data_IF_075570417641
#
_entry.id   IF_075570417641
#
_cell.length_a   1.000
_cell.length_b   1.000
_cell.length_c   1.000
_cell.angle_alpha   90.00
_cell.angle_beta   90.00
_cell.angle_gamma   90.00
#
_symmetry.space_group_name_H-M   'P 1'
#
loop_
_entity.id
_entity.type
_entity.pdbx_description
1 polymer ?
#
# COMPACT_ATOMS: atom_id res chain seq x y z
N UNK A 1 -7.15 3.71 -14.72
CA UNK A 1 -7.01 3.17 -13.53
C UNK A 1 -6.31 4.49 -12.43
N UNK A 2 -7.20 4.01 -10.73
CA UNK A 2 -6.69 4.42 -9.91
C UNK A 2 -6.33 4.01 -8.80
N UNK A 3 -5.17 4.93 -8.14
CA UNK A 3 -4.51 4.10 -7.00
C UNK A 3 -5.52 4.02 -5.77
N UNK A 4 -5.52 2.98 -4.99
CA UNK A 4 -6.54 2.90 -4.05
C UNK A 4 -5.56 2.80 -2.59
N UNK A 5 -4.23 2.39 -2.39
CA UNK A 5 -3.62 2.43 -1.29
C UNK A 5 -1.85 2.69 -1.64
N UNK A 6 -1.20 4.18 -1.11
CA UNK A 6 0.36 3.92 -0.90
C UNK A 6 0.67 4.02 0.34
N UNK A 7 1.80 2.73 0.01
CA UNK A 7 2.73 2.73 1.54
C UNK A 7 4.03 3.23 1.39
N UNK A 8 4.29 4.10 2.37
CA UNK A 8 5.23 4.72 2.56
C UNK A 8 6.07 4.58 3.60
N UNK A 9 7.65 4.51 4.14
CA UNK A 9 8.01 3.59 5.09
C UNK A 9 9.46 4.69 5.07
N UNK A 10 10.19 4.97 6.37
CA UNK A 10 11.04 5.90 6.28
C UNK A 10 11.55 5.56 7.98
N UNK A 11 12.83 6.23 8.00
CA UNK A 11 13.63 6.13 9.35
C UNK A 11 13.82 7.23 10.44
N UNK A 12 13.62 7.45 11.67
CA UNK A 12 13.88 8.71 12.47
C UNK A 12 15.12 8.40 13.17
N UNK A 13 15.66 7.37 12.95
CA UNK A 13 16.88 7.38 13.43
C UNK A 13 17.42 7.47 14.71
N UNK A 14 16.28 6.82 15.74
CA UNK A 14 15.99 7.18 17.13
C UNK A 14 15.31 5.61 17.91
N UNK A 15 15.08 5.22 19.19
CA UNK A 15 14.96 4.63 19.79
C UNK A 15 13.91 5.37 20.75
N UNK A 16 12.73 4.14 19.70
CA UNK A 16 11.33 4.78 20.64
C UNK A 16 10.60 3.63 21.61
N UNK A 17 10.30 4.50 23.09
CA UNK A 17 9.62 4.06 23.97
C UNK A 17 8.07 4.21 23.38
N UNK A 18 7.92 2.88 22.84
CA UNK A 18 6.60 2.63 21.86
C UNK A 18 5.00 3.30 23.35
N UNK A 19 5.21 2.24 24.60
CA UNK A 19 4.40 2.29 25.60
C UNK A 19 4.55 3.90 26.29
N UNK A 20 5.65 4.42 26.49
CA UNK A 20 5.30 6.07 26.55
C UNK A 20 4.54 7.34 25.57
N UNK A 21 5.23 6.42 24.28
CA UNK A 21 4.59 7.15 22.87
C UNK A 21 3.35 6.89 23.00
N UNK A 22 2.72 5.65 23.28
CA UNK A 22 1.21 5.56 23.31
C UNK A 22 0.53 6.47 24.25
N UNK A 23 0.93 6.91 25.47
CA UNK A 23 0.07 7.50 26.51
C UNK A 23 0.39 9.44 25.92
N UNK A 24 1.12 9.48 25.17
CA UNK A 24 0.98 11.28 24.63
C UNK A 24 0.15 11.46 23.40
N UNK A 25 -0.16 10.08 22.68
CA UNK A 25 -0.91 10.07 21.66
C UNK A 25 -2.24 10.01 21.99
N UNK A 26 -3.18 10.54 20.95
CA UNK A 26 -4.18 10.31 20.40
C UNK A 26 -4.74 9.17 19.47
N UNK A 27 -5.84 8.37 19.76
CA UNK A 27 -6.56 7.51 18.34
C UNK A 27 -5.33 6.73 18.24
N UNK A 28 -4.67 5.78 18.76
CA UNK A 28 -3.69 4.82 18.86
C UNK A 28 -3.85 3.68 19.73
N UNK A 29 -3.44 2.63 18.58
CA UNK A 29 -3.69 0.84 18.99
C UNK A 29 -2.21 0.81 19.52
N UNK A 30 -1.98 0.17 20.76
CA UNK A 30 -0.44 0.06 21.17
C UNK A 30 -0.96 -1.31 22.10
N UNK A 31 -0.64 -2.55 21.51
CA UNK A 31 -0.66 -3.93 22.49
C UNK A 31 0.55 -4.65 21.74
N UNK A 32 1.80 -4.71 22.65
CA UNK A 32 3.05 -5.37 22.45
C UNK A 32 3.13 -6.79 22.46
N UNK A 33 1.78 -7.22 22.43
CA UNK A 33 1.58 -8.74 22.69
C UNK A 33 1.33 -9.43 21.57
N UNK A 34 0.10 -8.53 20.63
CA UNK A 34 -0.63 -8.56 19.39
C UNK A 34 0.47 -8.35 17.72
N UNK A 35 1.15 -7.05 18.19
CA UNK A 35 1.98 -6.71 17.65
C UNK A 35 2.94 -5.64 18.05
N UNK A 36 3.87 -5.92 17.33
CA UNK A 36 5.55 -4.91 17.43
C UNK A 36 5.60 -3.96 17.25
N UNK A 37 4.45 -2.75 17.05
CA UNK A 37 4.61 -2.27 17.06
C UNK A 37 3.19 -0.77 17.09
N UNK A 38 3.17 0.54 17.52
CA UNK A 38 2.44 0.94 17.73
C UNK A 38 1.54 1.60 16.15
N UNK A 39 0.33 1.30 16.56
CA UNK A 39 -0.62 2.12 15.27
C UNK A 39 -1.43 3.51 15.66
N UNK A 40 -0.80 4.17 14.62
CA UNK A 40 -1.54 5.55 15.13
C UNK A 40 -2.19 6.18 13.96
N UNK A 41 -3.30 6.84 14.25
CA UNK A 41 -4.62 7.19 13.36
C UNK A 41 -4.84 8.87 13.44
N UNK A 42 -4.09 9.82 13.41
CA UNK A 42 -3.91 10.67 13.28
C UNK A 42 -5.63 11.54 12.36
N UNK A 43 -6.21 12.08 13.50
CA UNK A 43 -7.65 12.92 12.58
C UNK A 43 -7.87 13.73 11.68
N UNK A 44 -6.74 14.51 11.21
CA UNK A 44 -6.08 15.18 9.94
C UNK A 44 -5.36 14.68 9.00
N UNK A 45 -4.79 13.61 9.46
CA UNK A 45 -3.88 13.33 8.52
C UNK A 45 -4.35 12.54 7.74
N UNK A 46 -5.10 11.17 8.43
CA UNK A 46 -6.11 10.18 7.47
C UNK A 46 -4.86 9.08 7.33
N UNK A 47 -5.21 7.97 6.94
CA UNK A 47 -4.43 6.72 7.12
C UNK A 47 -3.67 6.08 8.47
N UNK A 48 -2.75 5.02 8.35
CA UNK A 48 -2.16 4.66 9.65
C UNK A 48 -1.14 5.24 9.38
N UNK A 49 -0.16 5.42 10.60
CA UNK A 49 1.16 5.50 10.93
C UNK A 49 1.39 4.30 11.51
N UNK A 50 2.47 3.36 10.96
CA UNK A 50 2.75 2.55 12.27
C UNK A 50 3.87 2.72 12.73
N UNK A 51 4.44 2.77 14.29
CA UNK A 51 5.83 3.42 15.04
C UNK A 51 6.07 2.00 15.43
N UNK A 52 7.79 1.73 14.80
CA UNK A 52 8.40 0.79 15.43
C UNK A 52 9.18 0.87 16.65
N UNK A 53 9.63 0.32 17.35
CA UNK A 53 10.80 0.70 18.91
C UNK A 53 12.07 1.13 17.98
N UNK A 54 12.19 0.31 17.12
CA UNK A 54 13.88 0.79 16.27
C UNK A 54 13.80 2.07 15.51
N UNK A 55 12.63 3.16 15.38
CA UNK A 55 12.24 4.28 14.99
C UNK A 55 12.06 3.90 13.36
N UNK A 56 11.84 3.20 13.31
CA UNK A 56 10.97 2.90 11.52
C UNK A 56 9.77 3.01 11.83
N UNK A 57 8.89 4.47 10.70
CA UNK A 57 8.39 4.37 10.43
C UNK A 57 7.08 3.97 9.10
N UNK A 58 5.86 3.85 9.15
CA UNK A 58 5.63 3.54 7.88
C UNK A 58 3.85 4.26 8.03
N UNK A 59 3.50 4.77 7.01
CA UNK A 59 2.39 4.92 6.80
C UNK A 59 1.20 4.04 5.74
N UNK A 60 0.30 4.04 5.76
CA UNK A 60 -0.67 3.37 5.14
C UNK A 60 -2.34 3.78 4.36
N UNK A 61 -2.43 4.09 3.64
CA UNK A 61 -4.17 5.30 3.31
C UNK A 61 -4.44 5.42 1.97
N UNK A 62 -5.19 5.57 1.79
CA UNK A 62 -6.16 6.05 0.23
C UNK A 62 -5.12 7.11 -0.01
N UNK A 63 -4.78 6.86 -1.19
CA UNK A 63 -4.51 7.83 -1.88
C UNK A 63 -4.11 8.30 -3.64
N UNK A 64 -4.26 9.51 -4.15
CA UNK A 64 -4.37 9.44 -5.76
C UNK A 64 -3.13 9.47 -5.81
N UNK A 65 -1.82 9.81 -5.62
CA UNK A 65 -0.93 9.71 -6.23
C UNK A 65 0.38 9.29 -5.28
N UNK A 66 1.56 9.16 -5.74
CA UNK A 66 3.07 8.47 -4.38
C UNK A 66 3.37 9.87 -3.82
N UNK A 67 3.11 11.30 -3.95
CA UNK A 67 3.66 11.82 -3.87
C UNK A 67 2.68 12.57 -2.50
N UNK A 68 1.67 12.16 -2.79
CA UNK A 68 0.71 12.49 -1.04
C UNK A 68 0.57 11.10 -0.14
N UNK A 69 0.95 10.08 -0.89
CA UNK A 69 1.61 8.96 0.75
C UNK A 69 3.13 9.58 1.29
N UNK A 70 3.99 10.13 0.58
CA UNK A 70 5.15 10.83 0.98
C UNK A 70 4.67 11.76 1.90
N UNK A 71 3.91 12.77 1.49
CA UNK A 71 3.28 14.13 2.25
C UNK A 71 2.76 13.53 3.50
N UNK A 72 2.00 12.66 3.52
CA UNK A 72 1.06 11.69 4.66
C UNK A 72 2.15 11.36 5.80
N UNK A 73 3.27 10.97 5.54
CA UNK A 73 4.41 9.92 6.12
C UNK A 73 5.35 11.28 6.85
N UNK A 74 5.91 12.32 6.13
CA UNK A 74 6.21 13.37 6.38
C UNK A 74 5.37 14.12 7.49
N UNK A 75 4.19 14.22 7.45
CA UNK A 75 3.12 14.69 8.43
C UNK A 75 3.39 13.99 10.15
N UNK A 76 3.48 12.83 9.78
CA UNK A 76 3.34 12.42 10.96
C UNK A 76 4.91 12.43 11.66
N UNK A 77 5.65 12.64 10.50
CA UNK A 77 6.99 12.74 11.87
C UNK A 77 7.29 13.67 11.84
N UNK A 78 6.68 14.86 11.37
CA UNK A 78 6.56 16.02 11.68
C UNK A 78 6.45 16.63 13.01
N UNK A 79 4.97 15.17 13.22
CA UNK A 79 4.54 15.41 14.80
C UNK A 79 5.25 14.49 15.56
N UNK A 80 6.08 13.95 15.81
CA UNK A 80 7.17 12.89 16.09
C UNK A 80 8.28 14.10 16.73
N UNK A 81 8.42 14.76 15.63
CA UNK A 81 9.55 15.60 15.99
C UNK A 81 8.97 16.61 17.29
N UNK A 82 8.07 17.16 16.72
CA UNK A 82 7.47 18.24 18.05
C UNK A 82 7.49 17.54 19.49
N UNK A 83 7.19 16.47 19.62
CA UNK A 83 6.91 15.47 20.69
C UNK A 83 8.86 15.48 21.59
N UNK A 84 9.65 15.51 20.42
CA UNK A 84 11.04 14.92 21.09
C UNK A 84 11.21 14.02 20.15
N UNK A 85 10.63 13.56 19.85
CA UNK A 85 11.66 11.75 19.53
C UNK A 85 12.51 11.62 18.36
N UNK A 86 12.57 12.66 17.24
CA UNK A 86 13.25 13.09 16.48
C UNK A 86 13.78 14.36 15.78
N UNK A 87 14.84 14.06 14.97
CA UNK A 87 15.14 15.99 14.07
C UNK A 87 15.16 15.43 12.90
N UNK A 88 15.20 14.19 12.44
CA UNK A 88 15.16 14.20 10.98
C UNK A 88 14.65 12.80 10.64
N UNK A 89 13.58 12.61 9.19
CA UNK A 89 13.15 11.86 8.68
C UNK A 89 14.58 11.18 7.47
N UNK A 90 14.90 10.18 7.34
CA UNK A 90 16.05 9.56 6.44
C UNK A 90 15.36 8.08 6.21
N UNK A 91 15.65 7.61 4.92
CA UNK A 91 15.43 6.88 4.27
C UNK A 91 14.33 6.21 3.72
N UNK A 92 13.22 7.78 3.19
CA UNK A 92 11.92 7.74 2.94
C UNK A 92 11.82 7.01 1.53
N UNK A 93 11.20 6.16 1.67
CA UNK A 93 10.88 4.89 0.48
C UNK A 93 9.43 4.54 0.07
N UNK A 94 9.18 3.92 -0.98
CA UNK A 94 7.71 3.71 -1.32
C UNK A 94 8.14 2.31 -1.14
N UNK A 95 7.24 1.94 -0.26
CA UNK A 95 6.83 0.27 -0.18
C UNK A 95 6.56 -0.30 -1.00
N UNK A 96 5.22 -0.12 -0.98
CA UNK A 96 3.79 -0.58 -2.30
C UNK A 96 2.97 0.10 -2.56
N UNK A 97 2.49 0.39 -3.49
CA UNK A 97 1.47 0.98 -3.97
C UNK A 97 -0.04 -0.15 -4.47
N UNK A 98 -1.52 0.11 -4.44
CA UNK A 98 -2.01 -0.68 -4.92
C UNK A 98 -3.27 0.10 -5.52
N UNK A 99 -3.43 -0.29 -6.93
CA UNK A 99 -4.36 0.64 -7.77
C UNK A 99 -5.21 -0.76 -8.23
N UNK A 100 -6.44 0.06 -8.42
CA UNK A 100 -7.60 -1.02 -9.09
C UNK A 100 -7.40 0.32 -10.63
N UNK A 101 -8.45 -1.36 -11.14
CA UNK A 101 -8.80 -0.87 -12.38
C UNK A 101 -9.90 -1.62 -13.12
N UNK A 102 -11.04 -1.24 -14.29
CA UNK A 102 -12.16 -1.66 -14.56
C UNK A 102 -11.88 -1.86 -15.73
N UNK A 103 -12.10 -3.08 -16.76
CA UNK A 103 -12.57 -3.34 -17.84
C UNK A 103 -13.89 -3.14 -18.50
N UNK A 104 -13.56 -2.79 -20.16
CA UNK A 104 -14.74 -2.24 -20.29
C UNK A 104 -16.23 -3.34 -20.52
N UNK A 105 -15.88 -4.83 -19.82
CA UNK A 105 -16.64 -5.63 -19.82
C UNK A 105 -16.86 -6.79 -19.11
N UNK A 106 -17.44 -7.99 -18.94
CA UNK A 106 -16.83 -8.88 -18.31
C UNK A 106 -15.75 -9.85 -18.97
N UNK A 107 -15.27 -10.30 -18.20
CA UNK A 107 -14.20 -11.49 -18.31
C UNK A 107 -15.03 -12.36 -18.84
N UNK A 108 -14.47 -13.09 -20.37
CA UNK A 108 -15.15 -14.51 -19.94
C UNK A 108 -14.00 -15.81 -19.84
N UNK A 109 -14.05 -16.49 -19.48
CA UNK A 109 -13.44 -18.04 -19.06
C UNK A 109 -12.79 -18.06 -20.54
N UNK A 110 -12.92 -18.26 -21.27
CA UNK A 110 -12.60 -19.13 -22.72
C UNK A 110 -11.77 -18.06 -23.65
N UNK A 111 -12.31 -16.49 -22.92
CA UNK A 111 -10.98 -15.88 -23.71
C UNK A 111 -9.84 -15.46 -23.17
N UNK A 112 -9.43 -16.55 -21.61
CA UNK A 112 -8.94 -16.05 -20.88
C UNK A 112 -7.54 -16.91 -21.35
N UNK A 113 -6.35 -15.89 -21.90
CA UNK A 113 -5.10 -16.60 -21.99
C UNK A 113 -4.56 -17.59 -21.27
N UNK A 114 -4.74 -19.46 -21.82
CA UNK A 114 -4.21 -20.43 -21.38
C UNK A 114 -3.29 -20.23 -20.08
N UNK A 115 -2.07 -19.41 -20.46
CA UNK A 115 -1.41 -19.08 -19.05
C UNK A 115 -1.67 -18.73 -17.99
N UNK A 116 -2.98 -18.05 -17.66
CA UNK A 116 -3.41 -17.55 -16.71
C UNK A 116 -3.66 -19.12 -15.72
N UNK A 117 -3.81 -19.28 -14.80
CA UNK A 117 -4.59 -20.48 -13.83
C UNK A 117 -6.10 -19.81 -13.27
N UNK A 118 -7.06 -20.67 -13.64
CA UNK A 118 -8.32 -20.03 -12.63
C UNK A 118 -8.51 -21.51 -12.13
N UNK A 119 -8.61 -21.54 -10.68
CA UNK A 119 -9.13 -22.40 -9.75
C UNK A 119 -10.33 -21.82 -8.98
N UNK A 120 -11.32 -22.37 -9.24
CA UNK A 120 -12.53 -21.53 -8.80
C UNK A 120 -12.78 -21.66 -7.37
N UNK A 121 -12.21 -23.53 -7.04
CA UNK A 121 -12.70 -24.15 -5.79
C UNK A 121 -11.46 -23.30 -4.29
N UNK A 122 -10.48 -22.79 -4.97
CA UNK A 122 -9.76 -22.14 -3.91
C UNK A 122 -9.78 -20.43 -4.06
N UNK A 123 -10.72 -20.12 -5.15
CA UNK A 123 -10.58 -17.97 -5.29
C UNK A 123 -11.24 -17.92 -6.48
N UNK A 124 -12.44 -16.67 -6.26
CA UNK A 124 -13.52 -16.51 -7.40
C UNK A 124 -12.68 -15.42 -8.12
N UNK A 125 -11.50 -15.37 -8.65
CA UNK A 125 -10.91 -14.42 -9.40
C UNK A 125 -9.52 -15.33 -9.65
N UNK A 126 -8.70 -14.81 -11.03
CA UNK A 126 -7.96 -14.83 -11.53
C UNK A 126 -6.77 -14.27 -10.94
N UNK A 127 -5.62 -15.00 -10.01
CA UNK A 127 -4.35 -14.37 -9.47
C UNK A 127 -3.13 -14.42 -10.51
N UNK A 128 -2.18 -13.39 -11.18
CA UNK A 128 -1.56 -13.80 -11.34
C UNK A 128 -0.29 -12.37 -11.23
N UNK A 129 1.21 -13.24 -11.47
CA UNK A 129 2.11 -11.57 -10.99
C UNK A 129 2.88 -11.58 -12.35
N UNK A 130 3.34 -10.21 -12.68
CA UNK A 130 4.14 -9.62 -14.11
C UNK A 130 5.04 -8.94 -13.18
N UNK A 131 6.44 -9.21 -13.07
CA UNK A 131 7.57 -8.33 -12.64
C UNK A 131 7.48 -7.64 -11.34
N UNK A 132 7.05 -8.77 -10.29
CA UNK A 132 6.78 -8.40 -9.03
C UNK A 132 5.26 -7.85 -8.65
N UNK A 133 4.62 -7.37 -9.48
CA UNK A 133 3.19 -7.03 -9.83
C UNK A 133 2.35 -8.01 -9.52
N UNK A 134 1.50 -8.04 -8.70
CA UNK A 134 0.04 -8.82 -8.73
C UNK A 134 -0.91 -8.56 -8.92
N UNK A 135 -1.68 -9.32 -9.93
CA UNK A 135 -2.97 -8.81 -10.44
C UNK A 135 -3.90 -9.73 -10.30
N UNK A 136 -5.18 -9.04 -9.68
CA UNK A 136 -6.27 -10.33 -9.26
C UNK A 136 -7.65 -9.69 -10.09
N UNK A 137 -8.18 -10.57 -10.84
CA UNK A 137 -8.77 -10.20 -12.18
C UNK A 137 -10.06 -11.02 -12.19
N UNK A 138 -10.61 -10.36 -11.73
CA UNK A 138 -12.45 -10.59 -11.43
C UNK A 138 -13.05 -10.85 -12.32
N UNK A 139 -14.13 -11.77 -13.17
CA UNK A 139 -14.74 -11.80 -14.26
C UNK A 139 -16.03 -11.00 -14.58
N UNK A 140 -15.83 -10.08 -13.55
CA UNK A 140 -16.90 -8.61 -13.42
C UNK A 140 -16.38 -7.82 -14.23
N UNK A 141 -14.80 -7.63 -14.40
CA UNK A 141 -14.15 -6.80 -14.96
C UNK A 141 -13.05 -5.99 -14.06
N UNK A 142 -13.49 -6.31 -12.95
CA UNK A 142 -12.84 -5.72 -12.22
C UNK A 142 -11.35 -5.90 -11.72
N UNK A 143 -10.19 -5.29 -12.08
CA UNK A 143 -8.82 -5.68 -11.54
C UNK A 143 -8.28 -4.64 -10.63
N UNK A 144 -7.47 -5.70 -9.48
CA UNK A 144 -7.26 -5.12 -8.53
C UNK A 144 -5.42 -5.25 -8.53
N UNK A 145 -4.77 -4.71 -8.72
CA UNK A 145 -3.57 -4.69 -8.44
C UNK A 145 -2.48 -3.60 -7.63
N UNK A 146 -1.71 -5.20 -7.07
CA UNK A 146 -0.90 -4.91 -5.54
C UNK A 146 0.70 -5.33 -6.40
N UNK A 147 1.69 -4.45 -4.94
CA UNK A 147 3.34 -4.60 -5.13
C UNK A 147 3.68 -3.47 -6.29
N UNK A 148 3.20 -2.50 -6.85
CA UNK A 148 4.02 -1.33 -7.68
C UNK A 148 4.80 -0.63 -6.66
N UNK A 149 5.87 -0.61 -7.33
CA UNK A 149 7.03 0.30 -6.71
C UNK A 149 7.13 1.29 -6.75
N UNK A 150 7.51 1.59 -8.27
CA UNK A 150 7.67 2.84 -8.93
C UNK A 150 6.63 3.34 -9.65
N UNK A 151 6.39 4.35 -10.63
CA UNK A 151 5.53 5.21 -10.87
C UNK A 151 5.55 4.14 -12.27
N UNK A 152 6.88 4.19 -12.65
CA UNK A 152 7.26 3.64 -14.01
C UNK A 152 6.43 2.38 -14.39
N UNK A 153 6.81 1.46 -13.09
CA UNK A 153 6.24 0.12 -13.50
C UNK A 153 4.34 -0.08 -13.99
N UNK A 154 3.52 1.36 -13.98
CA UNK A 154 2.20 1.73 -14.35
C UNK A 154 2.16 1.86 -16.00
N UNK A 155 3.95 2.38 -16.70
CA UNK A 155 3.47 2.30 -18.32
C UNK A 155 4.45 1.12 -18.54
N UNK A 156 5.24 0.82 -17.95
CA UNK A 156 6.13 -0.22 -18.20
C UNK A 156 5.29 -1.62 -18.38
N UNK A 157 4.20 -2.37 -17.31
CA UNK A 157 4.40 -3.30 -17.03
C UNK A 157 2.74 -2.86 -16.99
N UNK A 158 1.90 -2.28 -16.08
CA UNK A 158 0.79 -2.44 -16.14
C UNK A 158 -0.28 -2.42 -17.03
N UNK A 159 0.16 -1.12 -18.09
CA UNK A 159 -0.89 -0.86 -18.92
C UNK A 159 -0.86 -1.60 -20.12
N UNK A 160 0.43 -2.28 -20.54
CA UNK A 160 0.56 -3.59 -21.04
C UNK A 160 -0.39 -4.78 -20.49
N UNK A 161 -0.36 -4.95 -19.24
CA UNK A 161 -1.17 -6.28 -18.78
C UNK A 161 -2.83 -6.09 -19.01
N UNK A 162 -2.51 -4.06 -19.00
CA UNK A 162 -4.58 -4.10 -19.08
C UNK A 162 -5.25 -4.27 -20.80
N UNK A 163 -3.65 -4.22 -21.37
CA UNK A 163 -4.29 -4.29 -22.97
C UNK A 163 -4.00 -5.71 -23.61
N UNK A 164 -3.53 -6.55 -22.62
CA UNK A 164 -3.32 -7.59 -22.67
C UNK A 164 -4.79 -8.44 -22.70
N UNK A 165 -5.24 -8.41 -21.24
CA UNK A 165 -6.67 -8.47 -20.77
C UNK A 165 -7.84 -7.87 -21.44
N UNK A 166 -7.57 -6.62 -22.47
CA UNK A 166 -9.04 -6.29 -22.85
C UNK A 166 -9.15 -7.49 -24.05
N UNK A 167 -8.35 -8.14 -24.48
CA UNK A 167 -8.86 -9.21 -25.26
C UNK A 167 -9.79 -10.33 -25.06
N UNK A 168 -9.77 -10.81 -23.59
CA UNK A 168 -10.19 -11.42 -22.47
C UNK A 168 -11.89 -10.80 -22.06
N UNK A 169 -12.26 -9.86 -23.16
CA UNK A 169 -13.77 -9.26 -22.90
C UNK A 169 -14.87 -10.10 -24.02
#
# INVERSE_FOLDING_TARGET
MKLTSVVVGGQLDTVINLCALARQLTNVRYDSTSFSGLIWQHRKIGGNCLVFANGYINCNGSCESFQGGIKRLRRYARLLQKLGYCHTLTDVKIITVSASHRLDGKVKLEHIPFKYRYEPELFPAIMFKREDIHFTLHFSGALIITGIKKPKDIDDVIYLVILELAVSL
#
